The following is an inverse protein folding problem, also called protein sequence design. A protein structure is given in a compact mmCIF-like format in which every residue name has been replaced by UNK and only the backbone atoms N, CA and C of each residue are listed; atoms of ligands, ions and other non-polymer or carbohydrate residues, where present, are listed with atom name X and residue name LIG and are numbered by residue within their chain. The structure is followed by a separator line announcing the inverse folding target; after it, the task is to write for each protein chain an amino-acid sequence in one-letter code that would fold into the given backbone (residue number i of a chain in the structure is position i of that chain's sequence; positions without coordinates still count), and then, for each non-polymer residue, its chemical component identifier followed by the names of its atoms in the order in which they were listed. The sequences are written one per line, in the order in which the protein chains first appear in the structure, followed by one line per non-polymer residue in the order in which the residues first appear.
data_IF_637669313081
#
_entry.id   IF_637669313081
#
_cell.length_a   1.000
_cell.length_b   1.000
_cell.length_c   1.000
_cell.angle_alpha   90.00
_cell.angle_beta   90.00
_cell.angle_gamma   90.00
#
_symmetry.space_group_name_H-M   'P 1'
#
loop_
_entity.id
_entity.type
_entity.pdbx_description
1 polymer ?
#
# COMPACT_ATOMS: atom_id res chain seq x y z
N UNK A 1 -17.90 22.88 25.61
CA UNK A 1 -17.40 24.48 24.45
C UNK A 1 -16.12 23.87 23.83
N UNK A 2 -16.08 23.65 22.63
CA UNK A 2 -14.88 23.27 22.00
C UNK A 2 -14.17 24.50 21.52
N UNK A 3 -12.65 24.24 21.83
CA UNK A 3 -12.12 25.30 22.12
C UNK A 3 -12.12 25.71 20.16
N UNK A 4 -12.38 27.47 19.79
CA UNK A 4 -12.44 28.00 19.21
C UNK A 4 -11.05 27.26 18.03
N UNK A 5 -9.86 27.49 19.05
CA UNK A 5 -9.01 26.80 18.08
C UNK A 5 -9.31 25.68 17.32
N UNK A 6 -9.79 24.45 18.15
CA UNK A 6 -10.33 23.48 17.07
C UNK A 6 -11.47 23.68 16.36
N UNK A 7 -12.43 24.53 16.36
CA UNK A 7 -13.15 25.45 15.41
C UNK A 7 -12.28 25.64 14.43
N UNK A 8 -11.45 26.77 14.98
CA UNK A 8 -10.71 27.69 13.39
C UNK A 8 -10.04 26.10 12.28
N UNK A 9 -9.10 25.48 13.54
CA UNK A 9 -8.71 24.47 12.85
C UNK A 9 -9.01 23.47 11.87
N UNK A 10 -10.32 22.69 12.47
CA UNK A 10 -11.08 22.06 11.77
C UNK A 10 -12.16 22.87 10.36
N UNK A 11 -11.95 24.22 10.76
CA UNK A 11 -12.43 24.91 9.43
C UNK A 11 -11.60 25.43 8.24
N UNK A 12 -10.01 25.45 8.54
CA UNK A 12 -8.84 25.51 8.14
C UNK A 12 -8.72 24.23 7.10
N UNK A 13 -8.69 23.09 7.98
CA UNK A 13 -8.67 21.53 7.41
C UNK A 13 -9.60 21.40 6.15
N UNK A 14 -10.94 21.65 6.78
CA UNK A 14 -12.07 21.16 5.53
C UNK A 14 -11.88 22.05 4.37
N UNK A 15 -10.91 23.07 4.28
CA UNK A 15 -10.63 23.41 2.33
C UNK A 15 -9.42 23.21 2.16
N UNK A 16 -9.31 22.18 2.49
CA UNK A 16 -7.50 21.12 1.99
C UNK A 16 -8.53 20.34 0.72
N UNK A 17 -8.28 20.24 -0.31
CA UNK A 17 -8.75 18.99 -1.07
C UNK A 17 -8.27 17.74 -0.62
N UNK A 18 -9.43 16.85 -0.83
CA UNK A 18 -8.64 15.90 -0.13
C UNK A 18 -9.18 15.86 1.41
N UNK A 19 -10.12 16.95 2.23
CA UNK A 19 -10.50 16.08 3.45
C UNK A 19 -11.54 15.12 3.91
N UNK A 20 -12.25 15.27 3.05
CA UNK A 20 -13.04 14.51 3.14
C UNK A 20 -12.95 13.00 2.98
N UNK A 21 -11.69 12.78 2.30
CA UNK A 21 -10.82 11.27 2.82
C UNK A 21 -9.80 11.36 3.59
N UNK A 22 -9.60 12.16 4.62
CA UNK A 22 -8.93 12.01 5.18
C UNK A 22 -9.89 12.15 6.83
N UNK A 23 -10.98 12.65 6.44
CA UNK A 23 -12.33 12.74 7.69
C UNK A 23 -12.71 10.85 7.95
N UNK A 24 -13.32 10.39 6.08
CA UNK A 24 -13.64 9.27 6.42
C UNK A 24 -12.42 8.38 7.06
N UNK A 25 -11.32 8.52 6.16
CA UNK A 25 -10.34 7.62 6.88
C UNK A 25 -10.27 7.50 8.51
N UNK A 26 -9.99 8.47 8.89
CA UNK A 26 -10.12 8.95 10.67
C UNK A 26 -11.47 8.22 10.91
N UNK A 27 -12.53 8.02 10.77
CA UNK A 27 -13.40 8.01 11.05
C UNK A 27 -13.98 6.06 11.41
N UNK A 28 -13.38 5.69 10.75
CA UNK A 28 -12.53 4.18 10.14
C UNK A 28 -11.85 3.47 10.71
N UNK A 29 -10.36 4.46 10.88
CA UNK A 29 -9.65 3.78 11.88
C UNK A 29 -10.10 3.80 13.62
N UNK A 30 -11.15 4.90 13.79
CA UNK A 30 -11.59 4.63 15.11
C UNK A 30 -12.85 3.83 15.12
N UNK A 31 -13.06 3.32 14.47
CA UNK A 31 -14.52 2.80 14.33
C UNK A 31 -14.72 1.96 12.96
N UNK A 32 -13.69 0.45 13.30
CA UNK A 32 -13.74 -0.44 11.86
C UNK A 32 -14.57 -1.13 12.22
N UNK A 33 -15.78 -1.07 12.85
CA UNK A 33 -16.24 -2.49 13.07
C UNK A 33 -17.72 -2.57 11.95
N UNK A 34 -17.72 -3.67 11.63
CA UNK A 34 -18.83 -3.78 10.26
C UNK A 34 -20.27 -3.78 10.85
N UNK A 35 -20.77 -2.85 10.64
CA UNK A 35 -22.05 -2.55 10.33
C UNK A 35 -23.20 -2.92 9.88
N UNK A 36 -24.12 -2.93 9.73
CA UNK A 36 -25.41 -3.36 8.64
C UNK A 36 -25.66 -2.19 8.34
N UNK A 37 -25.20 -1.90 6.62
CA UNK A 37 -25.24 -0.05 5.76
C UNK A 37 -26.58 0.59 6.51
N UNK A 38 -27.01 0.72 7.92
CA UNK A 38 -28.54 1.61 8.44
C UNK A 38 -27.76 2.56 9.31
N UNK A 39 -26.55 2.92 9.62
CA UNK A 39 -26.27 3.57 10.44
C UNK A 39 -25.39 4.82 9.28
N UNK A 40 -26.02 5.92 10.13
CA UNK A 40 -24.82 7.23 9.40
C UNK A 40 -23.61 7.25 9.05
N UNK A 41 -23.13 6.48 10.04
CA UNK A 41 -21.32 6.31 10.41
C UNK A 41 -20.54 5.00 9.43
N UNK A 42 -21.61 4.31 8.62
CA UNK A 42 -21.32 3.27 8.10
C UNK A 42 -20.30 3.68 6.90
N UNK A 43 -19.16 2.71 7.44
CA UNK A 43 -17.71 3.49 7.11
C UNK A 43 -17.15 2.95 6.28
N UNK A 44 -18.20 1.33 5.61
CA UNK A 44 -17.92 0.62 3.85
C UNK A 44 -18.48 0.97 3.11
N UNK A 45 -19.30 2.35 3.17
CA UNK A 45 -20.54 3.03 1.99
C UNK A 45 -19.88 3.23 0.89
N UNK A 46 -19.15 4.12 1.41
CA UNK A 46 -17.55 5.03 0.23
C UNK A 46 -16.21 3.71 0.01
N UNK A 47 -16.06 2.75 -0.09
CA UNK A 47 -15.11 1.87 0.30
C UNK A 47 -14.37 2.17 -1.74
N UNK A 48 -15.25 2.04 -2.26
CA UNK A 48 -14.55 1.72 -3.56
C UNK A 48 -14.07 3.30 -4.08
N UNK A 49 -14.65 4.40 -3.69
CA UNK A 49 -14.41 5.68 -3.61
C UNK A 49 -13.03 6.57 -2.88
N UNK A 50 -13.32 5.53 -1.88
CA UNK A 50 -11.77 5.59 -0.92
C UNK A 50 -10.66 5.05 -1.10
N UNK A 51 -10.86 3.78 -2.14
CA UNK A 51 -9.55 3.32 -2.74
C UNK A 51 -9.36 3.90 -4.15
N UNK A 52 -9.76 4.70 -4.66
CA UNK A 52 -9.32 5.39 -5.79
C UNK A 52 -8.95 7.17 -5.21
N UNK A 53 -9.64 7.23 -4.19
CA UNK A 53 -8.96 8.40 -3.76
C UNK A 53 -7.45 8.60 -2.61
N UNK A 54 -7.49 7.23 -2.10
CA UNK A 54 -6.14 6.62 -1.89
C UNK A 54 -5.38 6.87 -2.68
N UNK A 55 -5.57 6.58 -4.36
CA UNK A 55 -3.96 6.20 -5.12
C UNK A 55 -3.94 7.56 -5.64
N UNK A 56 -5.50 8.44 -6.05
CA UNK A 56 -4.77 9.92 -6.28
C UNK A 56 -4.06 10.31 -5.12
N UNK A 57 -4.26 10.40 -4.12
CA UNK A 57 -3.36 10.96 -2.94
C UNK A 57 -1.91 10.70 -3.18
N UNK A 58 -1.91 9.31 -3.41
CA UNK A 58 -0.80 8.64 -3.50
C UNK A 58 0.10 8.47 -4.07
N UNK A 59 -0.65 9.19 -5.79
CA UNK A 59 -0.21 9.61 -7.27
C UNK A 59 0.01 11.33 -6.65
N UNK A 60 -0.31 12.18 -6.19
CA UNK A 60 0.32 13.41 -5.80
C UNK A 60 1.68 12.87 -4.82
N UNK A 61 1.60 12.44 -3.78
CA UNK A 61 2.85 12.23 -3.08
C UNK A 61 3.97 11.85 -3.98
N UNK A 62 4.05 10.76 -5.51
CA UNK A 62 4.76 10.51 -6.16
C UNK A 62 5.75 11.76 -6.96
N UNK A 63 4.47 12.34 -7.49
CA UNK A 63 4.57 13.71 -8.00
C UNK A 63 5.68 14.44 -7.18
N UNK A 64 5.05 14.85 -6.26
CA UNK A 64 6.03 15.54 -5.00
C UNK A 64 6.67 14.96 -4.44
N UNK A 65 7.37 13.66 -4.17
CA UNK A 65 8.84 13.46 -4.21
C UNK A 65 9.35 13.00 -5.30
N UNK A 66 9.26 13.32 -6.78
CA UNK A 66 10.19 12.82 -7.66
C UNK A 66 9.92 14.63 -7.75
N UNK A 67 9.63 15.90 -8.00
CA UNK A 67 9.95 16.86 -7.27
C UNK A 67 10.94 17.64 -6.64
N UNK A 68 10.91 16.78 -5.35
CA UNK A 68 11.48 17.42 -4.47
C UNK A 68 13.39 16.61 -4.62
N UNK A 69 12.77 15.41 -4.93
CA UNK A 69 14.45 14.52 -5.41
C UNK A 69 15.23 15.17 -6.52
N UNK A 70 14.46 16.01 -7.50
CA UNK A 70 14.92 16.54 -8.78
C UNK A 70 15.67 17.69 -8.15
N UNK A 71 15.87 18.59 -7.04
CA UNK A 71 16.43 18.97 -6.22
C UNK A 71 17.57 18.81 -5.90
N UNK A 72 18.29 17.43 -5.34
CA UNK A 72 19.10 17.12 -4.07
C UNK A 72 20.26 16.28 -4.95
N UNK A 73 19.34 15.42 -6.25
CA UNK A 73 20.35 15.02 -6.96
C UNK A 73 19.81 15.11 -8.54
N UNK A 74 20.56 15.01 -9.59
CA UNK A 74 19.36 14.85 -10.74
C UNK A 74 18.70 13.60 -11.20
N UNK A 75 17.63 13.31 -10.56
CA UNK A 75 16.20 12.53 -10.47
C UNK A 75 15.40 12.83 -11.40
N UNK A 76 15.58 13.60 -13.08
CA UNK A 76 14.59 13.97 -13.61
C UNK A 76 14.50 12.16 -14.20
N UNK A 77 15.02 11.74 -13.86
CA UNK A 77 15.20 9.81 -14.26
C UNK A 77 13.66 9.13 -13.47
N UNK A 78 13.57 9.45 -12.67
CA UNK A 78 12.34 8.45 -11.37
C UNK A 78 11.11 8.37 -12.38
N UNK A 79 10.73 9.77 -13.12
CA UNK A 79 9.81 9.07 -14.35
C UNK A 79 10.08 8.31 -15.48
N UNK A 80 10.87 8.44 -15.43
CA UNK A 80 11.53 6.92 -16.80
C UNK A 80 11.80 5.85 -16.09
N UNK A 81 12.80 6.11 -14.64
CA UNK A 81 12.70 4.64 -13.95
C UNK A 81 11.26 3.75 -13.45
N UNK A 82 10.28 5.03 -13.33
CA UNK A 82 9.21 4.18 -12.38
C UNK A 82 8.21 4.22 -13.63
N UNK A 83 7.74 3.34 -13.54
CA UNK A 83 5.87 3.39 -14.42
C UNK A 83 5.05 3.27 -13.42
N UNK A 84 4.58 4.74 -13.26
CA UNK A 84 3.68 4.88 -12.43
C UNK A 84 2.49 5.00 -12.73
N UNK A 85 1.82 4.09 -13.97
CA UNK A 85 0.66 3.41 -14.57
C UNK A 85 0.49 2.54 -14.15
N UNK A 86 1.41 1.18 -14.31
CA UNK A 86 1.88 0.36 -13.90
C UNK A 86 1.50 0.06 -12.29
N UNK A 87 2.29 1.07 -11.43
CA UNK A 87 2.26 1.19 -9.82
C UNK A 87 0.81 1.33 -9.45
N UNK A 88 0.14 2.48 -10.33
CA UNK A 88 -1.12 2.25 -10.01
C UNK A 88 -2.18 1.22 -10.01
N UNK A 89 -2.05 0.91 -11.42
CA UNK A 89 -2.82 -0.68 -11.54
C UNK A 89 -2.52 -1.52 -10.67
N UNK A 90 -1.77 -1.83 -9.80
CA UNK A 90 -1.06 -2.65 -8.88
C UNK A 90 -1.59 -2.59 -7.76
N UNK A 91 -1.83 -1.27 -6.91
CA UNK A 91 -2.40 -0.73 -5.85
C UNK A 91 -3.61 -0.98 -6.39
N UNK A 92 -4.52 -0.80 -7.62
CA UNK A 92 -5.76 -1.08 -7.31
C UNK A 92 -5.98 -2.26 -7.18
N UNK A 93 -5.36 -3.31 -8.59
CA UNK A 93 -5.74 -4.79 -8.51
C UNK A 93 -5.49 -5.46 -7.78
N UNK A 94 -4.37 -5.39 -6.64
CA UNK A 94 -4.17 -6.10 -5.36
C UNK A 94 -5.04 -6.05 -4.60
N UNK A 95 -5.94 -5.16 -3.95
CA UNK A 95 -7.06 -5.49 -3.13
C UNK A 95 -8.14 -5.77 -3.21
N UNK A 96 -8.40 -5.50 -4.65
CA UNK A 96 -9.89 -6.27 -5.47
C UNK A 96 -9.60 -7.66 -5.92
N UNK A 97 -8.06 -8.15 -6.04
CA UNK A 97 -8.39 -9.57 -5.92
C UNK A 97 -8.13 -10.37 -4.83
N UNK A 98 -7.49 -9.89 -3.85
CA UNK A 98 -7.22 -10.07 -2.54
C UNK A 98 -8.68 -10.55 -1.42
N UNK A 99 -9.70 -9.11 -2.14
CA UNK A 99 -10.72 -8.82 -1.82
C UNK A 99 -11.79 -9.52 -2.19
N UNK A 100 -11.54 -10.11 -2.94
CA UNK A 100 -12.89 -11.41 -4.38
C UNK A 100 -12.89 -12.51 -3.14
N UNK A 101 -11.42 -12.89 -3.57
CA UNK A 101 -11.11 -14.27 -2.70
C UNK A 101 -10.97 -14.50 -1.19
N UNK A 102 -11.38 -13.08 -0.57
CA UNK A 102 -11.23 -13.13 1.18
C UNK A 102 -12.82 -12.97 1.19
N UNK A 103 -13.90 -12.35 0.51
CA UNK A 103 -15.19 -12.26 0.61
C UNK A 103 -15.99 -13.56 0.19
N UNK A 104 -15.13 -14.44 -1.10
CA UNK A 104 -15.74 -15.66 -1.50
C UNK A 104 -15.37 -16.58 -0.56
N UNK A 105 -14.68 -16.57 0.43
CA UNK A 105 -14.08 -17.55 1.44
C UNK A 105 -14.93 -17.50 2.60
N UNK A 106 -15.02 -16.06 3.00
CA UNK A 106 -15.81 -15.62 4.16
C UNK A 106 -17.16 -15.86 4.16
N UNK A 107 -18.07 -15.53 2.61
CA UNK A 107 -19.37 -15.51 2.56
C UNK A 107 -19.52 -17.60 2.46
N UNK A 108 -18.64 -17.93 1.86
CA UNK A 108 -19.29 -19.33 1.97
C UNK A 108 -19.33 -20.05 3.47
N UNK A 109 -18.08 -19.30 4.10
CA UNK A 109 -18.27 -19.92 5.60
C UNK A 109 -19.54 -19.45 6.16
N UNK A 110 -20.11 -18.19 6.19
CA UNK A 110 -21.30 -17.61 6.68
C UNK A 110 -22.39 -17.70 6.17
N UNK A 111 -22.59 -18.40 5.13
CA UNK A 111 -24.03 -18.72 4.33
C UNK A 111 -24.61 -20.72 4.71
N UNK A 112 -23.66 -20.96 5.35
CA UNK A 112 -24.21 -22.05 5.98
C UNK A 112 -24.88 -21.83 7.55
N UNK A 113 -24.38 -20.58 8.08
CA UNK A 113 -25.37 -20.13 9.02
C UNK A 113 -26.82 -19.34 8.30
N UNK A 114 -26.31 -18.58 7.35
CA UNK A 114 -27.39 -16.97 7.33
C UNK A 114 -27.45 -17.54 5.26
N UNK A 115 -28.22 -17.80 5.13
CA UNK A 115 -28.41 -17.84 3.25
C UNK A 115 -28.61 -16.40 2.57
N UNK A 116 -27.26 -15.63 3.11
CA UNK A 116 -27.33 -14.23 2.20
C UNK A 116 -25.90 -14.50 2.00
N UNK A 117 -25.30 -13.47 0.79
CA UNK A 117 -24.13 -12.96 0.41
C UNK A 117 -23.82 -12.03 1.36
N UNK A 118 -22.61 -12.25 2.06
CA UNK A 118 -22.11 -11.35 2.74
C UNK A 118 -21.17 -10.09 2.25
N UNK A 119 -21.58 -9.42 1.09
CA UNK A 119 -20.46 -8.28 0.39
C UNK A 119 -19.96 -7.26 1.73
N UNK A 120 -19.95 -7.04 2.63
CA UNK A 120 -19.35 -6.07 3.52
C UNK A 120 -18.13 -6.64 4.14
N UNK A 121 -17.61 -7.98 3.93
CA UNK A 121 -16.37 -8.34 3.83
C UNK A 121 -15.45 -8.29 2.79
N UNK A 122 -16.29 -7.82 1.67
CA UNK A 122 -15.16 -7.49 0.04
C UNK A 122 -14.86 -5.42 0.55
N UNK A 123 -16.23 -4.82 0.95
CA UNK A 123 -15.90 -3.50 1.56
C UNK A 123 -15.20 -3.41 2.77
N UNK A 124 -14.92 -3.92 3.50
CA UNK A 124 -14.28 -4.10 4.61
C UNK A 124 -12.65 -4.45 4.01
N UNK A 125 -12.25 -5.09 3.34
CA UNK A 125 -10.75 -5.23 2.27
C UNK A 125 -10.71 -4.04 1.74
N UNK A 126 -11.53 -3.16 0.78
CA UNK A 126 -11.10 -2.46 0.37
C UNK A 126 -10.81 -1.03 1.12
N UNK A 127 -11.73 -1.20 1.73
CA UNK A 127 -11.81 0.14 2.71
C UNK A 127 -10.50 -0.13 3.36
N UNK A 128 -9.54 -1.17 4.21
CA UNK A 128 -8.50 -1.25 4.91
C UNK A 128 -7.31 -1.03 3.99
N UNK A 129 -7.15 -1.60 2.52
CA UNK A 129 -6.42 -1.10 1.47
C UNK A 129 -6.22 0.35 1.03
N UNK A 130 -7.57 0.84 1.37
CA UNK A 130 -7.55 2.34 0.98
C UNK A 130 -6.45 3.50 2.37
N UNK A 131 -6.27 2.87 3.56
CA UNK A 131 -5.70 3.23 4.57
C UNK A 131 -4.21 2.85 4.26
N UNK A 132 -4.22 1.70 4.19
CA UNK A 132 -2.74 1.03 4.17
C UNK A 132 -2.04 1.25 2.69
N UNK A 133 -2.61 1.63 1.66
CA UNK A 133 -1.59 1.85 -0.03
C UNK A 133 -0.85 3.38 0.69
N UNK A 134 -1.12 4.38 1.89
CA UNK A 134 -0.59 5.39 1.48
C UNK A 134 0.46 4.76 3.01
N UNK A 135 1.13 3.84 3.89
CA UNK A 135 2.05 3.01 4.50
C UNK A 135 2.80 2.52 2.82
N UNK A 136 2.18 1.62 2.54
CA UNK A 136 3.11 1.28 1.43
C UNK A 136 3.93 1.99 0.46
N UNK A 137 3.09 2.84 0.19
CA UNK A 137 4.07 4.22 -0.43
C UNK A 137 5.29 4.53 0.20
N UNK A 138 5.39 4.79 1.31
CA UNK A 138 6.48 5.23 2.44
C UNK A 138 7.53 3.94 2.00
N UNK A 139 7.03 2.72 2.79
CA UNK A 139 8.00 1.63 2.59
C UNK A 139 8.64 1.50 1.19
N UNK A 140 7.82 1.94 0.14
CA UNK A 140 8.05 2.10 -1.08
C UNK A 140 9.75 2.72 -1.66
N UNK A 141 8.86 3.67 -1.33
CA UNK A 141 10.24 5.35 -1.00
C UNK A 141 11.23 5.05 -0.59
N UNK A 142 11.38 4.30 0.66
CA UNK A 142 12.42 3.66 1.60
C UNK A 142 13.27 2.13 0.76
N UNK A 143 12.44 1.77 0.16
CA UNK A 143 12.91 0.26 -0.44
C UNK A 143 13.97 1.19 -1.84
N UNK A 144 13.20 2.43 -2.29
CA UNK A 144 13.73 2.74 -3.78
C UNK A 144 14.94 3.41 -3.03
N UNK A 145 15.25 4.34 -2.15
CA UNK A 145 16.63 5.07 -1.35
C UNK A 145 17.46 3.70 -1.00
N UNK A 146 16.70 2.61 -0.22
CA UNK A 146 17.86 1.66 -0.63
C UNK A 146 18.96 1.01 -1.77
N UNK A 147 18.10 0.56 -2.62
CA UNK A 147 18.45 0.47 -3.91
C UNK A 147 19.65 1.96 -4.44
N UNK A 148 19.19 2.88 -4.29
CA UNK A 148 20.30 3.97 -4.79
C UNK A 148 21.27 4.07 -3.94
N UNK A 149 21.42 4.06 -2.87
CA UNK A 149 22.75 4.63 -2.10
C UNK A 149 23.39 3.40 -1.80
N UNK A 150 22.93 1.87 -1.73
CA UNK A 150 23.65 0.99 -1.33
C UNK A 150 23.77 -0.04 -2.74
N UNK A 151 22.89 0.36 -3.44
CA UNK A 151 22.62 -0.68 -4.96
C UNK A 151 22.04 -1.91 -4.44
N UNK A 152 21.50 -2.43 -3.23
CA UNK A 152 21.12 -3.36 -2.64
C UNK A 152 19.92 -3.17 -1.82
N UNK A 153 18.80 -3.93 -2.13
CA UNK A 153 17.34 -4.00 -1.42
C UNK A 153 17.37 -4.00 0.18
N UNK A 154 18.41 -5.01 0.27
CA UNK A 154 18.27 -5.53 1.97
C UNK A 154 19.46 -5.09 2.27
N UNK A 155 20.21 -4.02 2.26
CA UNK A 155 21.22 -3.21 2.57
C UNK A 155 20.44 -2.23 2.84
N UNK A 156 20.83 -1.52 4.16
CA UNK A 156 20.02 -0.52 4.72
C UNK A 156 21.04 0.41 4.31
N UNK A 157 20.68 1.91 4.44
CA UNK A 157 21.77 2.65 4.08
C UNK A 157 21.98 3.52 5.14
N UNK A 158 21.58 3.47 6.33
CA UNK A 158 21.99 3.47 8.05
C UNK A 158 20.55 3.50 8.99
N UNK A 159 20.98 3.53 9.96
CA UNK A 159 19.95 3.11 11.31
C UNK A 159 19.43 4.03 11.06
N UNK A 160 19.21 4.66 10.85
CA UNK A 160 17.80 5.72 11.08
C UNK A 160 16.75 5.41 9.95
N UNK A 161 17.02 4.68 8.48
CA UNK A 161 16.39 4.04 7.81
C UNK A 161 15.64 2.78 8.31
N UNK A 162 16.61 1.85 8.53
CA UNK A 162 15.92 0.70 9.60
C UNK A 162 15.10 0.82 10.31
N UNK A 163 15.16 1.82 11.17
CA UNK A 163 14.37 2.50 12.32
C UNK A 163 12.76 3.08 11.66
N UNK A 164 13.69 4.05 10.93
CA UNK A 164 12.02 4.42 10.24
C UNK A 164 10.86 3.06 9.06
N UNK A 165 12.00 2.45 8.69
CA UNK A 165 11.76 0.79 7.96
C UNK A 165 10.55 0.22 9.26
N UNK A 166 11.17 -0.14 10.14
CA UNK A 166 10.46 -0.88 11.11
C UNK A 166 9.32 -0.07 11.84
N UNK A 167 9.02 0.76 11.96
CA UNK A 167 8.25 2.10 12.66
C UNK A 167 6.90 1.52 11.65
N UNK A 168 7.12 1.90 10.11
CA UNK A 168 6.02 1.62 9.11
C UNK A 168 5.57 0.26 9.04
N UNK A 169 6.11 -0.53 9.11
CA UNK A 169 6.05 -1.57 8.78
C UNK A 169 5.24 -2.49 10.14
N UNK A 170 5.23 -2.03 11.59
CA UNK A 170 4.96 -2.40 12.69
C UNK A 170 3.77 -1.59 12.47
N UNK A 171 3.51 -0.28 12.35
CA UNK A 171 2.36 0.23 11.96
C UNK A 171 1.14 -0.28 10.94
N UNK A 172 1.63 -0.37 9.60
CA UNK A 172 0.96 -1.27 8.72
C UNK A 172 0.29 -2.78 9.02
N UNK A 173 0.90 -3.23 9.94
CA UNK A 173 0.69 -4.78 10.79
C UNK A 173 -0.04 -4.19 11.84
N UNK A 174 0.03 -3.68 12.27
CA UNK A 174 -1.22 -3.13 13.46
C UNK A 174 -2.47 -2.54 12.93
N UNK A 175 -2.21 -1.56 11.93
CA UNK A 175 -3.28 -1.85 11.11
C UNK A 175 -4.48 -2.24 10.56
N UNK A 176 -3.53 -3.89 10.03
CA UNK A 176 -4.07 -4.18 9.60
C UNK A 176 -4.88 -5.29 9.99
N UNK A 177 -4.26 -5.51 11.60
CA UNK A 177 -4.84 -6.14 12.45
C UNK A 177 -6.28 -5.33 12.83
N UNK A 178 -6.58 -4.62 12.92
CA UNK A 178 -7.32 -3.50 13.67
C UNK A 178 -8.38 -3.04 12.91
N UNK A 179 -8.10 -2.92 11.68
CA UNK A 179 -8.96 -2.35 10.39
C UNK A 179 -9.73 -3.56 9.47
N UNK A 180 -8.65 -5.05 9.38
CA UNK A 180 -9.24 -6.17 8.98
C UNK A 180 -9.84 -7.18 9.50
N UNK A 181 -8.25 -8.01 10.44
CA UNK A 181 -8.44 -9.05 11.08
C UNK A 181 -9.76 -8.36 11.93
N UNK A 182 -9.35 -7.85 13.51
CA UNK A 182 -10.16 -7.74 14.47
C UNK A 182 -12.08 -7.53 13.85
N UNK A 183 -12.21 -6.66 12.79
CA UNK A 183 -13.84 -6.18 12.80
C UNK A 183 -14.16 -7.83 12.04
N UNK A 184 -13.86 -8.51 11.43
CA UNK A 184 -13.74 -9.49 10.43
C UNK A 184 -14.04 -10.88 11.46
N UNK A 185 -13.53 -10.66 12.28
CA UNK A 185 -13.25 -11.53 13.49
C UNK A 185 -14.33 -11.67 14.24
N UNK A 186 -14.50 -10.10 14.87
CA UNK A 186 -16.18 -9.94 15.88
C UNK A 186 -17.25 -10.17 14.62
N UNK A 187 -17.39 -9.84 13.89
CA UNK A 187 -18.95 -10.42 13.03
C UNK A 187 -18.96 -11.73 12.53
N UNK A 188 -17.55 -12.08 12.52
CA UNK A 188 -17.70 -14.07 12.27
C UNK A 188 -18.27 -14.81 13.68
N UNK A 189 -17.77 -14.43 14.71
CA UNK A 189 -18.01 -14.40 15.76
C UNK A 189 -19.43 -14.30 16.38
N UNK A 190 -20.29 -13.83 15.55
CA UNK A 190 -21.89 -13.63 15.34
C UNK A 190 -22.86 -15.02 15.04
N UNK A 191 -22.04 -15.94 13.92
CA UNK A 191 -22.39 -17.00 13.97
C UNK A 191 -21.58 -18.29 14.39
N UNK A 192 -20.35 -18.20 14.52
CA UNK A 192 -19.55 -19.08 15.34
C UNK A 192 -19.39 -18.91 16.46
N UNK A 193 -18.62 -20.15 17.06
CA UNK A 193 -17.91 -20.12 18.62
C UNK A 193 -16.59 -19.52 18.26
N UNK A 194 -16.18 -18.31 19.34
CA UNK A 194 -14.72 -17.47 19.16
C UNK A 194 -13.63 -18.26 18.59
N UNK A 195 -13.19 -19.42 18.90
CA UNK A 195 -12.08 -19.71 18.56
C UNK A 195 -12.19 -20.48 17.44
N UNK A 196 -13.83 -20.93 16.59
CA UNK A 196 -14.04 -21.81 15.68
C UNK A 196 -13.55 -20.16 14.79
N UNK A 197 -14.13 -19.24 14.90
CA UNK A 197 -14.32 -18.02 13.81
C UNK A 197 -12.64 -17.48 13.84
N UNK A 198 -11.49 -17.73 14.60
CA UNK A 198 -10.28 -17.64 15.03
C UNK A 198 -9.60 -17.93 13.23
N UNK A 199 -9.84 -19.51 13.84
CA UNK A 199 -9.47 -20.61 12.84
C UNK A 199 -10.09 -20.29 11.34
N UNK A 200 -11.26 -20.45 10.86
CA UNK A 200 -11.49 -19.80 10.01
C UNK A 200 -11.16 -18.66 9.33
N UNK A 201 -11.34 -17.64 10.18
CA UNK A 201 -10.49 -16.64 9.35
C UNK A 201 -9.01 -16.28 9.03
N UNK A 202 -8.03 -17.51 10.35
CA UNK A 202 -6.79 -17.67 9.43
C UNK A 202 -6.70 -18.19 7.89
N UNK A 203 -7.37 -19.43 8.41
CA UNK A 203 -7.77 -19.84 6.82
C UNK A 203 -8.25 -19.14 5.93
N UNK A 204 -9.14 -18.46 5.88
CA UNK A 204 -9.60 -17.50 4.89
C UNK A 204 -8.48 -16.50 4.25
N UNK A 205 -7.43 -15.75 5.28
CA UNK A 205 -6.80 -14.92 4.98
C UNK A 205 -5.49 -15.60 4.26
N UNK A 206 -5.25 -16.78 4.80
CA UNK A 206 -4.22 -17.73 4.35
C UNK A 206 -4.67 -17.95 2.54
N UNK A 207 -5.62 -18.98 2.33
CA UNK A 207 -6.36 -19.60 1.28
C UNK A 207 -6.31 -18.11 0.08
N UNK A 208 -7.08 -16.89 0.90
CA UNK A 208 -6.94 -15.72 0.09
C UNK A 208 -5.82 -15.28 -0.62
N UNK A 209 -5.04 -15.05 0.02
CA UNK A 209 -3.36 -14.39 -0.23
C UNK A 209 -2.47 -15.69 -1.24
N UNK A 210 -2.79 -16.84 -0.66
CA UNK A 210 -2.27 -18.12 -1.62
C UNK A 210 -2.72 -17.61 -3.01
N UNK A 211 -4.14 -17.67 -3.28
CA UNK A 211 -5.14 -17.55 -4.23
C UNK A 211 -4.43 -16.17 -5.17
N UNK A 212 -4.74 -15.35 -4.57
CA UNK A 212 -4.78 -13.94 -4.89
C UNK A 212 -2.94 -13.78 -5.35
N UNK A 213 -2.04 -14.49 -4.70
CA UNK A 213 -0.91 -14.43 -5.37
C UNK A 213 -0.05 -15.60 -6.89
N UNK A 214 -0.78 -16.31 -7.00
CA UNK A 214 -1.35 -17.27 -7.94
C UNK A 214 -1.51 -16.08 -9.22
N UNK A 215 -2.40 -15.77 -9.01
CA UNK A 215 -2.63 -15.15 -10.42
C UNK A 215 -2.42 -13.62 -11.15
N UNK A 216 -1.27 -14.05 -11.67
CA UNK A 216 -0.13 -12.35 -12.30
C UNK A 216 -1.11 -11.84 -13.29
N UNK A 217 -2.00 -10.71 -12.72
CA UNK A 217 -2.38 -10.38 -13.56
C UNK A 217 -1.35 -8.54 -14.17
N UNK A 218 -0.70 -8.51 -13.61
CA UNK A 218 0.44 -7.55 -13.94
C UNK A 218 1.40 -8.12 -13.36
N UNK A 219 2.45 -7.95 -14.14
CA UNK A 219 3.70 -8.41 -13.60
C UNK A 219 4.80 -7.42 -13.17
N UNK A 220 5.27 -7.86 -12.20
CA UNK A 220 5.80 -6.69 -10.63
C UNK A 220 7.05 -5.79 -11.91
N UNK A 221 7.72 -6.80 -13.05
CA UNK A 221 9.12 -6.43 -13.30
C UNK A 221 9.05 -5.37 -14.42
N UNK A 222 7.54 -4.80 -14.42
CA UNK A 222 7.21 -3.76 -15.56
C UNK A 222 7.08 -2.41 -14.84
N UNK A 223 7.20 -2.60 -13.23
CA UNK A 223 7.07 -1.44 -12.41
C UNK A 223 8.41 -0.26 -12.64
N UNK A 224 9.78 -0.73 -12.76
CA UNK A 224 10.97 -0.75 -13.11
C UNK A 224 11.85 -0.89 -14.53
N UNK A 225 11.63 0.38 -15.09
CA UNK A 225 12.64 0.47 -16.34
C UNK A 225 13.85 0.11 -16.04
N UNK A 226 14.31 -1.09 -16.28
CA UNK A 226 15.54 -1.61 -15.89
C UNK A 226 16.63 -0.68 -16.79
N UNK A 227 16.36 -0.30 -17.84
CA UNK A 227 17.40 0.23 -18.86
C UNK A 227 18.03 1.75 -18.04
N UNK A 228 16.75 2.51 -17.90
CA UNK A 228 16.95 3.79 -17.30
C UNK A 228 17.23 3.88 -16.17
N UNK A 229 16.88 2.74 -15.25
CA UNK A 229 17.34 2.59 -13.77
C UNK A 229 19.30 2.18 -13.53
N UNK A 230 19.10 1.48 -14.51
CA UNK A 230 20.71 1.40 -14.65
C UNK A 230 21.55 2.35 -15.22
N UNK A 231 20.68 2.88 -16.10
CA UNK A 231 21.97 4.41 -16.51
C UNK A 231 22.08 5.27 -15.61
N UNK A 232 20.61 5.26 -14.91
CA UNK A 232 20.97 6.49 -13.56
C UNK A 232 22.15 6.31 -12.44
N UNK A 233 22.01 4.98 -12.50
CA UNK A 233 23.16 4.03 -11.35
C UNK A 233 24.28 4.43 -11.80
N UNK A 234 24.49 4.14 -13.10
CA UNK A 234 25.53 4.50 -13.80
C UNK A 234 26.01 6.23 -13.78
N UNK A 235 25.19 7.13 -14.12
CA UNK A 235 25.75 8.29 -13.96
C UNK A 235 25.85 8.88 -12.23
N UNK A 236 25.04 8.31 -11.54
CA UNK A 236 25.60 8.24 -9.53
C UNK A 236 26.76 7.83 -9.18
N UNK A 237 27.36 6.17 -9.81
CA UNK A 237 28.61 6.53 -9.59
C UNK A 237 29.67 6.78 -10.30
N UNK A 238 29.85 7.62 -11.05
CA UNK A 238 30.68 8.14 -11.82
C UNK A 238 30.88 9.49 -11.86
N UNK A 239 30.11 10.19 -11.10
CA UNK A 239 30.62 11.47 -10.80
C UNK A 239 30.73 11.77 -9.08
N UNK A 240 31.56 12.54 -8.38
CA UNK A 240 33.08 12.64 -9.16
C UNK A 240 34.41 11.90 -7.85
N UNK A 241 34.21 10.78 -8.00
CA UNK A 241 35.06 10.27 -6.80
C UNK A 241 36.10 9.21 -6.96
N UNK A 242 35.48 8.26 -7.81
CA UNK A 242 36.05 7.07 -8.49
C UNK A 242 37.01 6.85 -9.73
N UNK A 243 37.57 6.77 -9.89
CA UNK A 243 38.93 6.97 -10.63
C UNK A 243 38.93 6.15 -11.83
N UNK A 244 38.48 5.31 -12.04
CA UNK A 244 38.47 4.16 -12.89
C UNK A 244 36.93 4.20 -13.88
N UNK A 245 37.22 4.73 -15.53
CA UNK A 245 36.61 4.35 -16.43
C UNK A 245 35.78 2.96 -16.36
N UNK A 246 34.84 2.99 -15.95
CA UNK A 246 34.11 1.63 -15.62
C UNK A 246 33.70 1.68 -17.48
N UNK A 247 33.67 0.62 -17.82
CA UNK A 247 33.33 0.23 -19.64
C UNK A 247 31.30 0.44 -19.02
N UNK A 248 30.81 1.40 -19.75
CA UNK A 248 29.11 1.71 -19.91
C UNK A 248 28.53 0.55 -20.35
N UNK A 249 28.95 0.08 -21.33
CA UNK A 249 28.33 -1.05 -22.05
C UNK A 249 28.49 -2.37 -20.65
N UNK A 250 29.80 -2.69 -20.31
CA UNK A 250 29.63 -3.49 -19.17
C UNK A 250 29.24 -3.95 -17.94
N UNK A 251 28.95 -2.32 -17.63
CA UNK A 251 28.24 -2.37 -16.46
C UNK A 251 26.53 -2.89 -16.38
N UNK A 252 26.00 -1.62 -18.07
CA UNK A 252 24.53 -1.57 -17.99
C UNK A 252 24.57 -2.75 -18.05
N UNK A 253 24.82 -4.19 -18.87
CA UNK A 253 25.06 -5.42 -18.88
C UNK A 253 24.68 -5.99 -18.24
N UNK A 254 25.83 -5.76 -16.64
CA UNK A 254 25.63 -6.58 -16.06
C UNK A 254 24.49 -6.44 -15.05
N UNK A 255 24.40 -5.29 -14.83
CA UNK A 255 22.81 -4.19 -13.94
C UNK A 255 21.66 -5.07 -14.71
N UNK A 256 21.57 -4.80 -15.89
CA UNK A 256 20.13 -5.39 -16.71
C UNK A 256 20.27 -7.39 -16.44
N UNK A 257 21.61 -7.39 -16.35
CA UNK A 257 20.91 -9.26 -16.17
C UNK A 257 21.00 -9.65 -14.87
N UNK A 258 21.12 -8.76 -13.46
CA UNK A 258 20.67 -8.77 -12.28
C UNK A 258 19.41 -8.69 -11.91
N UNK A 259 18.86 -7.96 -12.88
CA UNK A 259 17.01 -7.69 -13.09
C UNK A 259 16.70 -9.24 -13.87
N UNK A 260 17.00 -9.49 -14.93
CA UNK A 260 16.60 -10.98 -15.25
C UNK A 260 16.89 -12.58 -14.76
N UNK A 261 17.86 -12.35 -13.85
CA UNK A 261 18.43 -13.70 -12.59
C UNK A 261 17.09 -13.74 -11.35
N UNK A 262 16.53 -12.71 -11.26
CA UNK A 262 15.28 -12.57 -10.23
C UNK A 262 14.14 -12.04 -10.83
#
# INVERSE_FOLDING_TARGET
MESNLKQFLTNALKIIPGYDFLSEMYIFIKHPQIYDGTHEYAPLVNSGANLFKSILIVGSLIAAFSFLSIKVAPIAGFKLIFNQLYWYILLLIQPIKFGVFFWLCMSTVTRFKKKVWHSVYFFQVVQTYAVINILVFFLFCIAINRIFLTGDFNKPSGNIDLTIGFILAALALILTYRLLIAPSFHYLSIYYKKPVSAVILLLSISISYYLSSQIRLVDGNEIVNKKEFCELSYHLKTNPLHINEINKNLFLNACINIFSRH
#
